data_IF_854586954793
#
_entry.id   IF_854586954793
#
_cell.length_a   1.000
_cell.length_b   1.000
_cell.length_c   1.000
_cell.angle_alpha   90.00
_cell.angle_beta   90.00
_cell.angle_gamma   90.00
#
_symmetry.space_group_name_H-M   'P 1'
#
loop_
_entity.id
_entity.type
_entity.pdbx_description
1 polymer ?
#
# COMPACT_ATOMS: atom_id res chain seq x y z
N UNK A 1 19.21 23.68 -12.21
CA UNK A 1 18.54 22.43 -12.02
C UNK A 1 17.30 21.80 -12.23
N UNK A 2 16.82 20.95 -13.05
CA UNK A 2 15.61 20.64 -13.64
C UNK A 2 14.17 20.76 -12.50
N UNK A 3 13.47 21.30 -13.52
CA UNK A 3 11.76 21.71 -12.66
C UNK A 3 11.08 20.76 -12.46
N UNK A 4 10.74 20.46 -10.37
CA UNK A 4 10.35 19.18 -10.18
C UNK A 4 8.97 19.24 -10.34
N UNK A 5 8.26 18.01 -10.59
CA UNK A 5 6.47 18.15 -10.53
C UNK A 5 6.34 17.30 -9.22
N UNK A 6 5.36 17.57 -8.77
CA UNK A 6 5.05 16.70 -7.88
C UNK A 6 3.29 16.02 -7.92
N UNK A 7 2.86 14.53 -8.31
CA UNK A 7 1.31 14.26 -8.26
C UNK A 7 1.33 13.43 -6.97
N UNK A 8 0.57 13.65 -6.13
CA UNK A 8 0.19 13.07 -5.00
C UNK A 8 -1.24 13.22 -4.55
N UNK A 9 -1.78 11.95 -3.98
CA UNK A 9 -3.07 11.90 -3.53
C UNK A 9 -3.47 11.47 -2.01
N UNK A 10 -1.91 12.09 -1.35
CA UNK A 10 -2.25 11.79 0.06
C UNK A 10 -2.73 13.24 0.78
N UNK A 11 -3.55 13.38 1.50
CA UNK A 11 -3.80 14.05 2.31
C UNK A 11 -2.60 15.03 2.63
N UNK A 12 -2.46 16.70 2.87
CA UNK A 12 -1.80 17.27 3.17
C UNK A 12 0.12 16.96 2.73
N UNK A 13 0.01 17.05 1.36
CA UNK A 13 1.55 16.45 0.98
C UNK A 13 2.46 17.84 1.50
N UNK A 14 4.00 17.20 1.49
CA UNK A 14 4.77 18.53 1.74
C UNK A 14 5.09 18.97 0.06
N UNK A 15 4.61 20.24 -0.25
CA UNK A 15 4.80 20.76 -1.39
C UNK A 15 6.26 21.77 -1.61
N UNK A 16 6.93 21.92 -0.87
CA UNK A 16 7.90 23.14 -0.81
C UNK A 16 9.04 22.60 -1.78
N UNK A 17 10.01 23.23 -2.27
CA UNK A 17 10.12 22.16 -3.55
C UNK A 17 10.22 22.29 -4.68
N UNK A 18 8.98 22.26 -5.01
CA UNK A 18 8.17 21.66 -6.50
C UNK A 18 6.90 23.07 -6.92
N UNK A 19 8.24 22.58 -8.01
CA UNK A 19 7.32 23.94 -9.22
C UNK A 19 6.08 23.92 -9.91
N UNK A 20 5.58 22.50 -10.00
CA UNK A 20 4.44 22.44 -10.25
C UNK A 20 4.09 21.50 -9.36
N UNK A 21 2.58 21.86 -8.89
CA UNK A 21 2.13 20.40 -7.77
C UNK A 21 0.53 19.91 -8.57
N UNK A 22 0.04 18.84 -8.70
CA UNK A 22 -0.86 18.02 -8.74
C UNK A 22 -1.25 17.34 -7.33
N UNK A 23 -2.16 18.02 -6.41
CA UNK A 23 -2.77 17.06 -5.68
C UNK A 23 -4.15 17.34 -5.33
N UNK A 24 -4.61 15.96 -4.66
CA UNK A 24 -6.20 15.51 -5.63
C UNK A 24 -6.24 14.23 -4.49
N UNK A 25 -7.27 14.44 -3.36
CA UNK A 25 -7.57 12.83 -2.32
C UNK A 25 -8.96 12.49 -2.91
N UNK A 26 -9.56 12.84 -4.14
CA UNK A 26 -10.58 12.31 -4.54
C UNK A 26 -10.56 11.51 -5.31
N UNK A 27 -9.31 10.72 -5.33
CA UNK A 27 -8.65 10.00 -6.37
C UNK A 27 -8.58 8.65 -6.10
N UNK A 28 -8.11 7.98 -6.54
CA UNK A 28 -7.50 6.19 -5.97
C UNK A 28 -6.42 6.20 -5.54
N UNK A 29 -5.64 6.55 -6.23
CA UNK A 29 -4.18 6.73 -6.37
C UNK A 29 -3.59 7.84 -7.16
N UNK A 30 -2.32 8.45 -7.07
CA UNK A 30 -1.23 9.11 -7.33
C UNK A 30 -1.24 8.73 -9.20
N UNK A 31 -1.48 6.98 -9.25
CA UNK A 31 -1.18 6.69 -10.73
C UNK A 31 -2.83 7.24 -11.63
N UNK A 32 -3.74 7.28 -10.88
CA UNK A 32 -5.10 7.51 -11.82
C UNK A 32 -4.98 9.21 -12.07
N UNK A 33 -3.90 9.89 -10.71
CA UNK A 33 -4.52 11.49 -10.93
C UNK A 33 -3.27 11.47 -11.92
N UNK A 34 -2.09 10.69 -11.80
CA UNK A 34 -1.66 10.77 -13.59
C UNK A 34 -1.86 10.44 -14.73
N UNK A 35 -2.68 10.19 -14.73
CA UNK A 35 -3.55 9.13 -15.96
C UNK A 35 -4.61 10.40 -16.68
N UNK A 36 -4.91 11.00 -15.54
CA UNK A 36 -5.91 12.12 -15.55
C UNK A 36 -5.01 13.57 -16.38
N UNK A 37 -4.08 13.67 -15.77
CA UNK A 37 -3.20 14.42 -16.13
C UNK A 37 -2.57 14.55 -17.83
N UNK A 38 -2.46 12.64 -17.97
CA UNK A 38 -1.94 12.64 -19.14
C UNK A 38 -3.08 12.69 -20.53
N UNK A 39 -4.33 12.38 -19.88
CA UNK A 39 -5.20 12.20 -20.80
C UNK A 39 -5.98 13.72 -21.04
N UNK A 40 -5.15 15.21 -20.26
CA UNK A 40 -5.33 15.77 -20.64
C UNK A 40 -4.80 17.05 -21.40
N UNK A 41 -3.01 15.80 -21.47
CA UNK A 41 -2.33 16.44 -22.83
C UNK A 41 -2.56 16.74 -24.25
N UNK A 42 -2.02 17.52 -24.96
CA UNK A 42 -2.61 17.66 -26.63
C UNK A 42 -2.42 16.21 -27.22
N UNK A 43 -1.07 15.79 -26.57
CA UNK A 43 -0.70 14.35 -27.38
C UNK A 43 -1.58 13.10 -27.29
N UNK A 44 -1.79 13.28 -26.20
CA UNK A 44 -2.77 12.17 -26.01
C UNK A 44 -4.16 12.25 -26.18
N UNK A 45 -4.49 13.72 -25.98
CA UNK A 45 -6.39 14.07 -26.24
C UNK A 45 -7.31 13.07 -26.17
N UNK A 46 -7.23 12.79 -24.82
CA UNK A 46 -8.14 12.48 -24.25
C UNK A 46 -8.35 10.73 -24.44
N UNK A 47 -7.62 9.94 -25.56
CA UNK A 47 -7.10 8.83 -26.06
C UNK A 47 -6.43 7.87 -25.62
N UNK A 48 -6.48 7.23 -24.53
CA UNK A 48 -5.76 6.50 -23.72
C UNK A 48 -4.74 5.59 -24.92
N UNK A 49 -5.67 5.27 -26.46
CA UNK A 49 -4.89 4.12 -26.90
C UNK A 49 -3.43 4.63 -27.14
N UNK A 50 -3.19 6.21 -27.37
CA UNK A 50 -2.01 6.99 -27.41
C UNK A 50 -1.30 6.48 -26.67
N UNK A 51 -1.23 6.70 -25.67
CA UNK A 51 -0.26 5.86 -24.20
C UNK A 51 0.79 4.83 -24.68
N UNK A 52 1.97 5.08 -24.46
CA UNK A 52 2.75 3.85 -24.62
C UNK A 52 2.61 2.41 -23.78
N UNK A 53 2.65 1.94 -23.99
CA UNK A 53 1.57 0.27 -23.64
C UNK A 53 2.46 0.38 -22.38
N UNK A 54 3.58 0.29 -22.10
CA UNK A 54 4.67 0.57 -20.67
C UNK A 54 3.66 1.17 -19.75
N UNK A 55 3.29 2.88 -20.51
CA UNK A 55 2.92 3.50 -19.38
C UNK A 55 1.40 3.00 -19.30
N UNK A 56 0.73 2.58 -19.82
CA UNK A 56 -0.73 2.27 -19.64
C UNK A 56 -0.63 0.59 -18.52
N UNK A 57 0.32 0.12 -18.54
CA UNK A 57 -0.02 -1.22 -17.80
C UNK A 57 1.11 -0.51 -16.93
N UNK A 58 1.81 0.34 -16.60
CA UNK A 58 2.13 0.91 -15.11
C UNK A 58 0.90 1.36 -14.54
N UNK A 59 0.43 2.80 -15.14
CA UNK A 59 -0.89 2.91 -14.28
C UNK A 59 -2.01 2.33 -14.01
N UNK A 60 -2.02 0.76 -14.86
CA UNK A 60 -3.10 -0.03 -14.16
C UNK A 60 -2.69 -0.62 -13.11
N UNK A 61 -1.28 -1.05 -12.98
CA UNK A 61 -0.47 -1.27 -12.11
C UNK A 61 -0.29 -0.86 -10.82
N UNK A 62 -0.30 0.14 -10.81
CA UNK A 62 -0.42 0.91 -9.69
C UNK A 62 -1.69 1.80 -9.06
N UNK A 63 -2.61 1.56 -10.07
CA UNK A 63 -4.26 1.64 -9.58
C UNK A 63 -4.56 0.51 -8.92
N UNK A 64 -4.51 -0.55 -9.18
CA UNK A 64 -4.65 -1.98 -8.98
C UNK A 64 -3.91 -2.09 -7.51
N UNK A 65 -2.75 -1.74 -7.59
CA UNK A 65 -2.50 -1.95 -6.10
C UNK A 65 -2.77 -1.20 -5.15
N UNK A 66 -2.90 -0.04 -5.21
CA UNK A 66 -3.00 1.07 -4.61
C UNK A 66 -4.58 1.28 -3.70
N UNK A 67 -5.86 0.67 -4.87
CA UNK A 67 -6.84 -0.26 -4.48
C UNK A 67 -6.82 -1.22 -3.80
N UNK A 68 -6.13 -2.35 -3.60
CA UNK A 68 -5.97 -3.62 -3.16
C UNK A 68 -7.04 -4.03 -4.25
N UNK A 69 -6.88 -4.36 -5.46
CA UNK A 69 -7.66 -4.61 -6.47
C UNK A 69 -9.20 -4.71 -6.34
N UNK A 70 -9.07 -3.11 -6.84
CA UNK A 70 -11.08 -2.42 -6.60
C UNK A 70 -11.76 -2.72 -5.24
N UNK A 71 -11.37 -2.81 -3.96
CA UNK A 71 -11.35 -3.21 -2.77
C UNK A 71 -11.25 -1.66 -1.98
N UNK A 72 -10.20 -1.01 -2.21
CA UNK A 72 -10.49 0.33 -1.07
C UNK A 72 -10.35 1.39 -2.11
N UNK A 73 -11.11 2.15 -1.52
CA UNK A 73 -10.77 3.40 -1.86
C UNK A 73 -10.73 4.27 -3.46
N UNK A 74 -11.89 3.88 -3.91
CA UNK A 74 -12.75 3.54 -5.77
C UNK A 74 -13.19 4.36 -5.97
N UNK A 75 -13.62 5.49 -6.48
CA UNK A 75 -14.36 6.54 -7.08
C UNK A 75 -14.77 6.07 -8.62
N UNK A 76 -16.13 6.50 -9.08
CA UNK A 76 -16.11 5.98 -10.72
C UNK A 76 -15.36 6.40 -11.56
N UNK A 77 -14.63 7.38 -11.28
CA UNK A 77 -13.33 7.94 -12.43
C UNK A 77 -12.31 6.81 -12.57
N UNK A 78 -12.33 5.89 -11.38
CA UNK A 78 -11.22 4.72 -11.03
C UNK A 78 -11.72 4.03 -11.92
N UNK A 79 -12.65 3.45 -12.25
CA UNK A 79 -13.45 2.41 -12.97
C UNK A 79 -13.41 2.96 -14.48
N UNK A 80 -13.68 4.53 -14.92
CA UNK A 80 -13.28 4.99 -15.82
C UNK A 80 -11.84 4.88 -16.79
N UNK A 81 -11.20 5.05 -15.19
CA UNK A 81 -9.50 4.58 -16.33
C UNK A 81 -9.63 3.39 -16.71
N UNK A 82 -9.79 2.54 -15.69
CA UNK A 82 -9.83 1.13 -15.85
C UNK A 82 -10.59 0.33 -17.23
N UNK A 83 -11.67 1.25 -17.55
CA UNK A 83 -12.11 0.56 -19.00
C UNK A 83 -11.42 1.22 -19.99
N UNK A 84 -11.03 2.73 -19.74
CA UNK A 84 -10.07 3.35 -21.20
C UNK A 84 -8.58 2.68 -21.07
N UNK A 85 -7.58 2.13 -20.06
CA UNK A 85 -6.61 1.40 -20.29
C UNK A 85 -6.97 -0.30 -20.36
N UNK A 86 -8.16 -0.89 -20.32
CA UNK A 86 -8.29 -2.30 -20.99
C UNK A 86 -8.50 -1.90 -22.73
N UNK A 87 -9.34 -0.97 -23.15
CA UNK A 87 -9.78 -0.86 -24.12
C UNK A 87 -8.54 -0.54 -25.24
N UNK A 88 -7.52 -0.02 -24.40
CA UNK A 88 -6.33 0.60 -25.08
C UNK A 88 -5.08 -0.31 -24.66
N UNK A 89 -5.71 -2.12 -24.46
CA UNK A 89 -4.95 -3.90 -24.81
C UNK A 89 -3.99 -3.81 -23.29
N UNK A 90 -4.16 -3.10 -22.25
CA UNK A 90 -3.77 -3.73 -21.48
C UNK A 90 -4.22 -5.12 -20.71
N UNK A 91 -3.46 -6.30 -20.63
CA UNK A 91 -3.79 -7.72 -20.31
C UNK A 91 -4.27 -7.15 -18.85
N UNK A 92 -5.07 -7.39 -18.11
CA UNK A 92 -5.12 -7.37 -17.20
C UNK A 92 -4.81 -8.52 -16.12
N UNK A 93 -5.40 -10.16 -17.16
CA UNK A 93 -4.94 -11.27 -16.43
C UNK A 93 -3.39 -11.07 -16.39
N UNK A 94 -2.51 -11.22 -17.05
CA UNK A 94 -1.47 -11.25 -17.07
C UNK A 94 -0.85 -10.46 -16.05
N UNK A 95 -1.34 -8.89 -15.85
CA UNK A 95 -0.49 -7.92 -14.75
C UNK A 95 -0.97 -8.29 -13.49
N UNK A 96 -2.30 -9.21 -13.46
CA UNK A 96 -2.65 -9.80 -12.07
C UNK A 96 -1.74 -10.73 -11.36
N UNK A 97 -1.72 -11.44 -12.60
CA UNK A 97 -0.37 -12.78 -12.27
C UNK A 97 1.13 -12.27 -12.17
N UNK A 98 0.97 -11.18 -12.55
CA UNK A 98 2.65 -11.14 -12.52
C UNK A 98 2.79 -9.97 -11.17
N UNK A 99 0.94 -9.24 -10.33
CA UNK A 99 1.58 -9.05 -8.95
C UNK A 99 1.07 -9.73 -8.33
N UNK A 100 0.32 -10.84 -8.65
CA UNK A 100 -0.43 -11.77 -7.12
C UNK A 100 -0.06 -13.23 -7.28
N UNK A 101 0.74 -13.49 -8.41
CA UNK A 101 0.81 -15.20 -8.72
C UNK A 101 2.62 -15.25 -8.65
N UNK A 102 3.48 -14.56 -8.60
CA UNK A 102 5.05 -15.13 -8.82
C UNK A 102 5.40 -14.94 -7.81
N UNK A 103 5.10 -14.99 -6.28
CA UNK A 103 5.55 -15.02 -4.88
C UNK A 103 6.31 -15.95 -4.83
N UNK A 104 7.40 -15.92 -3.66
CA UNK A 104 8.45 -17.15 -3.63
C UNK A 104 7.12 -17.90 -2.46
N UNK A 105 7.54 -19.08 -2.24
CA UNK A 105 7.22 -20.19 -1.51
C UNK A 105 6.88 -19.86 0.00
N UNK A 106 8.54 -19.65 0.38
CA UNK A 106 8.95 -18.76 1.42
C UNK A 106 7.94 -17.72 2.44
N UNK A 107 7.32 -17.05 1.62
CA UNK A 107 6.17 -16.50 1.71
C UNK A 107 5.06 -16.82 2.21
N UNK A 108 4.36 -18.07 1.61
CA UNK A 108 3.31 -18.78 2.19
C UNK A 108 3.77 -19.51 3.34
N UNK A 109 4.98 -19.54 3.12
CA UNK A 109 5.22 -20.65 4.79
C UNK A 109 5.63 -19.22 5.85
N UNK A 110 5.88 -18.37 5.61
CA UNK A 110 6.32 -17.30 6.88
C UNK A 110 4.54 -16.89 7.02
N UNK A 111 3.60 -16.34 6.11
CA UNK A 111 2.56 -16.58 5.99
C UNK A 111 1.57 -17.68 7.69
N UNK A 112 1.98 -18.65 7.22
CA UNK A 112 1.66 -19.89 7.80
C UNK A 112 2.28 -19.50 9.78
N UNK A 113 3.49 -19.21 9.67
CA UNK A 113 4.01 -18.84 10.67
C UNK A 113 3.18 -17.47 11.24
N UNK A 114 3.27 -16.66 10.36
CA UNK A 114 2.04 -15.17 10.76
C UNK A 114 1.17 -15.84 11.45
N UNK A 115 0.39 -16.04 10.83
CA UNK A 115 -1.32 -16.48 11.27
C UNK A 115 -1.12 -17.39 12.22
N UNK A 116 -0.48 -18.52 12.33
CA UNK A 116 -0.32 -19.44 13.98
C UNK A 116 0.40 -19.46 14.58
N UNK A 117 1.38 -18.57 14.62
CA UNK A 117 2.21 -18.88 15.20
C UNK A 117 2.74 -17.38 16.28
N UNK A 118 2.74 -16.29 15.78
CA UNK A 118 2.53 -15.36 15.86
C UNK A 118 2.00 -14.17 16.42
N UNK A 119 0.40 -14.31 14.97
CA UNK A 119 -0.97 -13.49 15.40
C UNK A 119 -1.52 -13.62 16.66
N UNK A 120 -1.41 -12.17 17.79
CA UNK A 120 -1.85 -12.17 18.95
C UNK A 120 -3.01 -10.89 18.47
N UNK A 121 -4.12 -11.37 19.46
CA UNK A 121 -5.42 -10.98 19.39
C UNK A 121 -6.11 -10.44 20.73
N UNK A 122 -5.71 -9.25 21.42
CA UNK A 122 -6.48 -8.49 22.30
C UNK A 122 -7.71 -8.58 22.50
N UNK A 123 -8.25 -8.34 23.89
CA UNK A 123 -9.81 -8.27 24.26
C UNK A 123 -10.51 -6.78 23.62
N UNK A 124 -9.71 -5.59 23.13
CA UNK A 124 -9.69 -4.73 22.54
C UNK A 124 -10.21 -5.26 20.86
N UNK A 125 -9.38 -6.38 20.46
CA UNK A 125 -9.80 -6.30 18.99
C UNK A 125 -8.63 -5.83 18.12
N UNK A 126 -7.35 -5.49 18.91
CA UNK A 126 -5.94 -5.61 18.43
C UNK A 126 -5.63 -6.59 17.96
N UNK A 127 -5.25 -7.12 16.69
CA UNK A 127 -4.32 -8.01 16.40
C UNK A 127 -3.03 -7.58 16.48
N UNK A 128 -1.95 -8.29 16.80
CA UNK A 128 -0.52 -7.79 16.34
C UNK A 128 0.27 -8.90 16.32
N UNK A 129 0.96 -8.59 15.31
CA UNK A 129 2.02 -9.72 15.30
C UNK A 129 4.00 -8.91 15.08
N UNK A 130 5.13 -10.11 15.19
CA UNK A 130 6.12 -9.42 15.23
C UNK A 130 7.06 -10.17 15.07
N UNK A 131 7.70 -9.91 13.63
CA UNK A 131 8.82 -10.73 12.92
C UNK A 131 9.92 -10.18 13.54
N UNK A 132 10.99 -11.26 14.27
CA UNK A 132 11.93 -10.32 14.84
C UNK A 132 13.26 -10.62 13.42
N UNK A 133 14.61 -10.70 14.00
CA UNK A 133 15.54 -10.98 12.82
C UNK A 133 15.96 -12.63 12.69
N UNK A 134 15.67 -13.60 13.74
CA UNK A 134 16.15 -14.40 13.80
C UNK A 134 14.43 -15.34 12.73
N UNK A 135 13.01 -14.63 13.39
CA UNK A 135 12.16 -15.10 11.96
C UNK A 135 12.34 -14.84 10.84
N UNK A 136 13.03 -13.84 10.48
CA UNK A 136 13.15 -13.52 8.71
C UNK A 136 14.69 -13.95 8.73
N UNK A 137 15.54 -14.81 8.95
CA UNK A 137 16.86 -15.62 9.09
C UNK A 137 15.98 -16.88 8.38
N UNK A 138 15.62 -17.62 9.81
CA UNK A 138 14.92 -18.81 9.75
C UNK A 138 13.87 -19.32 8.46
N UNK A 139 13.14 -18.37 8.21
CA UNK A 139 12.37 -18.19 7.33
C UNK A 139 12.86 -18.05 5.81
N UNK A 140 13.95 -17.53 5.52
CA UNK A 140 14.54 -17.10 4.66
C UNK A 140 13.51 -15.87 3.40
N UNK A 141 13.43 -14.76 4.47
CA UNK A 141 12.77 -13.80 3.84
C UNK A 141 13.31 -13.01 3.16
N UNK A 142 12.75 -11.98 2.45
CA UNK A 142 13.14 -11.11 1.39
C UNK A 142 12.39 -9.85 1.52
N UNK A 143 13.26 -8.89 0.93
CA UNK A 143 11.90 -7.54 1.15
C UNK A 143 10.58 -7.62 0.07
N UNK A 144 9.81 -7.50 0.39
CA UNK A 144 8.33 -7.62 -0.21
C UNK A 144 7.43 -9.00 0.10
N UNK A 145 8.55 -10.09 0.67
CA UNK A 145 7.89 -11.59 1.16
C UNK A 145 6.73 -11.59 2.42
N UNK A 146 6.81 -9.89 2.79
CA UNK A 146 5.37 -10.20 4.23
C UNK A 146 4.50 -8.76 4.10
N UNK A 147 4.62 -8.28 2.56
CA UNK A 147 3.95 -7.67 2.41
C UNK A 147 2.46 -7.87 2.03
N UNK A 148 1.19 -7.01 2.65
CA UNK A 148 -0.17 -7.46 2.70
C UNK A 148 -0.87 -7.99 4.40
N UNK A 149 0.86 -8.60 4.96
CA UNK A 149 0.42 -9.61 5.99
C UNK A 149 -0.41 -8.43 7.11
N UNK A 150 -0.16 -7.46 6.74
CA UNK A 150 -0.96 -7.00 8.29
C UNK A 150 -2.60 -6.34 7.68
N UNK A 151 -2.59 -6.96 6.53
CA UNK A 151 -4.13 -6.75 6.10
C UNK A 151 -4.99 -7.66 6.36
N UNK A 152 -4.26 -9.32 6.85
CA UNK A 152 -5.18 -10.06 6.98
C UNK A 152 -6.13 -10.58 8.18
N UNK A 153 -5.32 -10.22 9.33
CA UNK A 153 -6.42 -10.09 10.97
C UNK A 153 -7.27 -9.25 10.53
N UNK A 154 -7.68 -8.27 9.56
CA UNK A 154 -9.10 -7.58 9.69
C UNK A 154 -10.01 -8.14 9.01
N UNK A 155 -9.87 -9.30 8.48
CA UNK A 155 -10.59 -10.63 8.06
C UNK A 155 -11.14 -11.11 9.15
N UNK A 156 -10.91 -11.19 10.20
CA UNK A 156 -11.68 -11.71 12.02
C UNK A 156 -12.40 -10.56 12.12
N UNK A 157 -14.25 -10.77 12.29
CA UNK A 157 -15.06 -9.78 12.89
C UNK A 157 -14.87 -9.06 14.01
N UNK A 158 -14.39 -9.25 14.53
CA UNK A 158 -14.03 -8.64 16.29
C UNK A 158 -12.73 -8.26 15.80
N UNK A 159 -11.72 -8.17 15.48
CA UNK A 159 -10.24 -7.68 15.11
C UNK A 159 -10.85 -5.84 13.93
N UNK A 160 -10.35 -5.12 14.96
CA UNK A 160 -10.85 -3.77 14.51
C UNK A 160 -9.71 -2.85 13.77
N UNK A 161 -8.42 -3.84 14.63
CA UNK A 161 -6.83 -2.73 13.97
C UNK A 161 -5.89 -3.96 14.30
N UNK A 162 -5.15 -3.97 13.16
CA UNK A 162 -3.66 -4.74 13.09
C UNK A 162 -2.81 -4.27 12.95
N UNK A 163 -1.95 -4.71 13.58
CA UNK A 163 -0.12 -4.12 13.64
C UNK A 163 0.96 -5.52 13.09
N UNK A 164 1.80 -4.80 12.52
CA UNK A 164 2.60 -5.80 11.84
C UNK A 164 4.09 -4.94 12.04
N UNK A 165 5.02 -5.53 12.78
CA UNK A 165 6.49 -5.34 13.08
C UNK A 165 7.27 -6.38 12.49
N UNK A 166 8.20 -5.89 11.87
CA UNK A 166 9.08 -6.46 11.03
C UNK A 166 10.41 -5.96 11.51
N UNK A 167 11.37 -6.35 12.27
CA UNK A 167 12.82 -6.11 12.74
C UNK A 167 13.47 -5.55 11.35
N UNK A 168 14.34 -4.49 11.31
CA UNK A 168 15.06 -4.13 9.97
C UNK A 168 16.44 -3.20 10.87
N UNK A 169 17.48 -3.71 10.75
CA UNK A 169 18.86 -2.76 10.57
C UNK A 169 18.90 -2.25 12.27
N UNK A 170 18.41 -2.58 13.53
CA UNK A 170 18.36 -2.19 14.57
C UNK A 170 16.94 -1.37 14.93
N UNK A 171 16.18 -1.19 14.19
CA UNK A 171 14.53 -0.69 14.11
C UNK A 171 13.23 -2.34 14.10
N UNK A 172 12.21 -1.90 14.44
CA UNK A 172 11.47 -1.94 13.70
C UNK A 172 10.67 -1.56 12.72
N UNK A 173 10.31 -2.14 11.38
CA UNK A 173 9.20 -1.41 10.41
C UNK A 173 8.14 -1.56 11.21
N UNK A 174 7.09 -0.54 11.27
CA UNK A 174 5.36 -1.03 11.55
C UNK A 174 5.10 -0.42 10.70
N UNK A 175 3.87 -1.44 10.48
CA UNK A 175 2.45 -1.50 9.47
C UNK A 175 1.33 -1.60 10.47
N UNK A 176 0.26 -0.42 10.04
CA UNK A 176 -0.71 -0.83 10.92
C UNK A 176 -1.77 -0.42 9.64
N UNK A 177 -3.02 -1.23 10.34
CA UNK A 177 -3.95 -1.22 9.08
C UNK A 177 -5.52 -1.00 10.04
N UNK A 178 -6.52 -0.28 10.02
CA UNK A 178 -7.75 -0.55 10.95
C UNK A 178 -8.82 -0.51 10.13
N UNK A 179 -10.03 -1.08 10.48
CA UNK A 179 -11.18 -0.98 9.64
C UNK A 179 -11.75 0.63 9.66
N UNK A 180 -12.86 1.20 9.39
CA UNK A 180 -13.47 2.35 9.70
C UNK A 180 -13.79 2.55 10.85
N UNK A 181 -13.53 4.06 11.23
CA UNK A 181 -13.91 3.97 12.66
C UNK A 181 -12.63 4.48 13.61
N UNK A 182 -11.47 3.67 13.49
CA UNK A 182 -10.17 3.62 13.70
C UNK A 182 -9.10 4.12 13.18
N UNK A 183 -8.07 5.41 13.89
CA UNK A 183 -7.50 5.66 12.85
C UNK A 183 -5.70 5.03 13.22
N UNK A 184 -5.82 4.53 11.84
CA UNK A 184 -4.30 3.90 11.86
C UNK A 184 -2.95 5.50 11.82
N UNK A 185 -3.40 6.31 11.45
CA UNK A 185 -2.52 7.72 11.29
C UNK A 185 -2.17 7.89 12.44
N UNK A 186 -3.22 8.39 13.18
CA UNK A 186 -3.52 9.17 14.79
C UNK A 186 -2.71 8.02 15.59
N UNK A 187 -2.38 6.70 15.68
CA UNK A 187 -1.52 5.65 16.25
C UNK A 187 -0.01 5.64 15.51
N UNK A 188 -0.14 5.97 13.94
CA UNK A 188 1.44 5.79 13.62
C UNK A 188 2.39 7.19 14.31
N UNK A 189 1.41 8.07 14.24
CA UNK A 189 2.10 9.66 14.63
C UNK A 189 2.31 9.22 15.68
N UNK A 190 1.59 9.19 16.78
CA UNK A 190 1.54 9.33 18.19
C UNK A 190 2.73 8.03 18.77
N UNK A 191 2.94 7.33 18.08
CA UNK A 191 4.08 5.87 18.90
C UNK A 191 5.07 5.69 18.18
N UNK A 192 4.60 5.58 16.52
CA UNK A 192 5.61 5.07 15.61
C UNK A 192 6.10 6.28 14.42
N UNK A 193 6.57 7.40 14.95
CA UNK A 193 7.30 8.09 14.34
C UNK A 193 6.71 8.01 12.94
N UNK A 194 5.58 8.42 12.13
CA UNK A 194 4.98 7.72 11.50
C UNK A 194 4.14 8.48 10.82
N UNK A 195 2.98 8.00 9.69
CA UNK A 195 1.84 8.23 9.11
C UNK A 195 1.26 7.56 8.24
N UNK A 196 0.20 8.09 7.71
CA UNK A 196 -0.09 7.78 6.37
C UNK A 196 -1.84 8.33 5.99
N UNK A 197 -2.54 7.29 5.51
CA UNK A 197 -4.08 7.36 5.42
C UNK A 197 -4.62 6.67 6.83
N UNK A 198 -6.19 7.27 6.82
CA UNK A 198 -6.67 6.91 7.79
C UNK A 198 -7.21 5.60 8.69
N UNK A 199 -7.19 4.73 7.54
CA UNK A 199 -7.24 3.29 7.69
C UNK A 199 -6.04 2.39 7.63
N UNK A 200 -4.58 3.16 6.89
CA UNK A 200 -3.23 2.63 6.19
C UNK A 200 -2.42 3.70 7.24
N UNK A 201 -1.43 2.88 7.84
CA UNK A 201 -0.24 3.78 7.78
C UNK A 201 0.64 3.05 8.35
N UNK A 202 2.07 3.72 8.59
CA UNK A 202 3.32 3.03 9.06
C UNK A 202 4.01 3.51 9.99
N UNK A 203 5.41 2.82 10.02
CA UNK A 203 5.93 3.56 10.99
C UNK A 203 7.55 3.02 11.52
N UNK A 204 7.89 3.69 12.44
CA UNK A 204 9.53 2.89 13.00
C UNK A 204 8.79 2.51 14.78
N UNK A 205 9.50 1.51 14.99
CA UNK A 205 9.90 1.41 16.85
C UNK A 205 11.57 1.58 16.36
N UNK A 206 11.83 2.23 17.38
CA UNK A 206 13.73 2.74 17.89
C UNK A 206 14.03 2.10 18.70
N UNK A 207 13.35 1.47 19.47
CA UNK A 207 13.61 0.67 20.81
C UNK A 207 13.28 -0.56 21.10
N UNK A 208 13.88 -1.37 20.78
CA UNK A 208 13.62 -2.57 21.01
C UNK A 208 13.06 -3.45 22.32
N UNK A 209 13.62 -2.83 23.07
CA UNK A 209 13.31 -2.92 24.41
C UNK A 209 11.90 -2.67 24.93
N UNK A 210 11.26 -1.63 24.00
CA UNK A 210 10.06 -0.90 24.14
C UNK A 210 8.87 -2.09 24.21
N UNK A 211 9.14 -3.27 23.64
CA UNK A 211 8.73 -4.66 23.31
C UNK A 211 8.51 -5.82 24.10
N UNK A 212 8.43 -4.82 25.26
CA UNK A 212 8.47 -5.97 26.37
C UNK A 212 7.30 -6.41 26.99
N UNK A 213 6.46 -7.49 26.41
CA UNK A 213 5.41 -7.92 26.91
C UNK A 213 5.15 -8.30 28.44
#
# INVERSE_FOLDING_TARGET
>A
ASPKVMIDHHPQPEVDGFELVFSETEVSSASELLFHVLMSMPDVASDASRLPHAAAVSLMAGMTTDTNNFANSVFPSTFSMASALLAAGVDRGELLSRLYSSYRENRFRAMGVYLKDKMHITEYGVAYSIFNKEDIFRLGLKDGDTEGFVNLPLGIGKVVMSIFLREDGGFYRVSVRSKAGWSSNALARAFFHGGGHECAAGGKLLFPGDIAL
#
